data_IF_417483562609
#
_entry.id   IF_417483562609
#
_cell.length_a   1.000
_cell.length_b   1.000
_cell.length_c   1.000
_cell.angle_alpha   90.00
_cell.angle_beta   90.00
_cell.angle_gamma   90.00
#
_symmetry.space_group_name_H-M   'P 1'
#
loop_
_entity.id
_entity.type
_entity.pdbx_description
1 polymer ?
#
# COMPACT_ATOMS: atom_id res chain seq x y z
N UNK A 1 -35.92 -5.07 4.01
CA UNK A 1 -34.53 -5.66 4.09
C UNK A 1 -34.11 -5.45 2.98
N UNK A 2 -32.91 -4.71 2.85
CA UNK A 2 -32.14 -4.61 1.56
C UNK A 2 -31.30 -5.94 1.21
N UNK A 3 -31.68 -6.71 -0.06
CA UNK A 3 -31.11 -7.48 0.38
C UNK A 3 -29.13 -7.71 0.22
N UNK A 4 -28.79 -8.53 0.83
CA UNK A 4 -27.59 -8.29 1.64
C UNK A 4 -26.57 -8.10 0.34
N UNK A 5 -25.43 -6.93 -0.05
CA UNK A 5 -25.04 -6.77 -0.94
C UNK A 5 -23.12 -7.72 -0.95
N UNK A 6 -23.13 -8.53 -2.05
CA UNK A 6 -22.50 -9.22 -1.60
C UNK A 6 -20.65 -8.85 -2.91
N UNK A 7 -20.17 -9.08 -2.11
CA UNK A 7 -18.80 -8.83 -2.77
C UNK A 7 -17.59 -9.85 -3.48
N UNK A 8 -17.38 -9.67 -4.57
CA UNK A 8 -17.25 -10.41 -5.60
C UNK A 8 -15.56 -10.03 -6.43
N UNK A 9 -14.44 -10.52 -6.26
CA UNK A 9 -13.07 -10.18 -6.85
C UNK A 9 -13.45 -10.06 -8.13
N UNK A 10 -13.30 -9.08 -9.33
CA UNK A 10 -13.45 -8.72 -10.48
C UNK A 10 -12.37 -9.42 -11.75
N UNK A 11 -10.84 -8.86 -10.74
CA UNK A 11 -9.96 -8.78 -11.39
C UNK A 11 -8.54 -8.87 -10.15
N UNK A 12 -7.44 -8.56 -10.75
CA UNK A 12 -6.24 -8.76 -10.04
C UNK A 12 -4.72 -9.00 -10.72
N UNK A 13 -4.18 -8.10 -9.89
CA UNK A 13 -2.50 -8.37 -10.90
C UNK A 13 -1.28 -8.52 -9.55
N UNK A 14 -0.29 -8.51 -9.75
CA UNK A 14 0.95 -8.56 -9.14
C UNK A 14 1.78 -8.19 -10.00
N UNK A 15 2.96 -7.44 -9.86
CA UNK A 15 4.62 -7.42 -9.86
C UNK A 15 5.01 -8.59 -9.53
N UNK A 16 6.31 -9.07 -10.49
CA UNK A 16 7.06 -10.16 -10.05
C UNK A 16 8.14 -9.93 -8.86
N UNK A 17 7.78 -10.75 -7.92
CA UNK A 17 8.65 -10.90 -6.39
C UNK A 17 10.30 -10.53 -6.72
N UNK A 18 10.54 -9.05 -6.15
CA UNK A 18 11.93 -8.85 -6.42
C UNK A 18 12.62 -9.43 -5.13
N UNK A 19 13.98 -10.13 -5.23
CA UNK A 19 15.12 -10.10 -4.41
C UNK A 19 15.21 -8.76 -3.82
N UNK A 20 15.86 -8.60 -2.48
CA UNK A 20 16.46 -7.40 -1.83
C UNK A 20 17.69 -7.10 -2.45
N UNK A 21 17.66 -5.44 -2.81
CA UNK A 21 18.74 -5.31 -3.69
C UNK A 21 18.78 -5.78 -5.21
N UNK A 22 17.90 -6.30 -5.68
CA UNK A 22 17.82 -6.85 -6.59
C UNK A 22 17.12 -5.81 -7.80
N UNK A 23 16.60 -6.69 -9.46
CA UNK A 23 16.15 -5.90 -10.31
C UNK A 23 14.62 -4.84 -9.82
N UNK A 24 14.41 -5.15 -9.11
CA UNK A 24 13.61 -3.83 -8.73
C UNK A 24 13.81 -2.75 -7.49
N UNK A 25 15.20 -2.66 -7.56
CA UNK A 25 15.84 -2.23 -6.35
C UNK A 25 15.49 -0.47 -6.28
N UNK A 26 15.37 -0.24 -7.41
CA UNK A 26 15.02 1.36 -7.87
C UNK A 26 13.64 1.96 -7.73
N UNK A 27 12.85 0.97 -7.71
CA UNK A 27 11.26 1.22 -7.87
C UNK A 27 10.53 1.05 -5.84
N UNK A 28 10.12 2.42 -5.61
CA UNK A 28 9.65 2.63 -4.42
C UNK A 28 8.07 1.79 -3.93
N UNK A 29 8.24 1.48 -2.86
CA UNK A 29 6.53 0.70 -2.82
C UNK A 29 5.32 1.28 -3.45
N UNK A 30 5.36 2.59 -3.54
CA UNK A 30 4.38 3.20 -4.44
C UNK A 30 3.99 2.98 -6.14
N UNK A 31 5.57 2.78 -6.61
CA UNK A 31 5.68 2.51 -7.67
C UNK A 31 5.13 1.64 -8.39
N UNK A 32 5.29 0.51 -7.49
CA UNK A 32 5.14 -1.17 -7.48
C UNK A 32 3.46 -1.14 -7.58
N UNK A 33 3.23 -0.33 -6.38
CA UNK A 33 1.65 -1.18 -6.42
C UNK A 33 0.49 0.24 -7.75
N UNK A 34 1.39 1.14 -7.60
CA UNK A 34 0.68 1.81 -8.82
C UNK A 34 1.03 0.92 -9.76
N UNK A 35 1.91 0.25 -10.51
CA UNK A 35 1.83 -0.82 -11.69
C UNK A 35 0.73 -1.86 -11.15
N UNK A 36 0.62 -2.51 -10.11
CA UNK A 36 -0.01 -3.69 -9.47
C UNK A 36 -1.50 -3.02 -10.01
N UNK A 37 -2.02 -1.51 -9.62
CA UNK A 37 -3.38 -1.16 -9.17
C UNK A 37 -3.63 -1.62 -10.77
N UNK A 38 -2.47 -0.65 -12.13
CA UNK A 38 -3.71 -0.34 -12.89
C UNK A 38 -3.38 -1.86 -13.73
N UNK A 39 -2.85 -2.62 -14.06
CA UNK A 39 -2.96 -4.29 -14.45
C UNK A 39 -3.98 -4.64 -13.45
N UNK A 40 -4.57 -4.49 -12.49
CA UNK A 40 -5.55 -5.08 -12.03
C UNK A 40 -6.95 -4.50 -12.24
N UNK A 41 -7.17 -3.43 -12.77
CA UNK A 41 -7.93 -1.75 -13.36
C UNK A 41 -8.14 -3.03 -14.82
N UNK A 42 -7.15 -2.96 -15.57
CA UNK A 42 -7.04 -3.40 -16.93
C UNK A 42 -7.57 -4.94 -17.00
N UNK A 43 -7.42 -5.82 -16.08
CA UNK A 43 -7.72 -6.93 -16.28
C UNK A 43 -9.32 -6.93 -15.99
N UNK A 44 -9.91 -6.36 -14.97
CA UNK A 44 -11.12 -6.10 -14.68
C UNK A 44 -12.02 -5.58 -15.71
N UNK A 45 -10.99 -4.69 -17.04
CA UNK A 45 -12.21 -4.05 -18.04
C UNK A 45 -13.00 -2.74 -16.77
N UNK A 46 -12.31 -1.85 -16.14
CA UNK A 46 -12.45 -1.31 -15.06
C UNK A 46 -12.06 0.08 -15.19
N UNK A 47 -12.60 1.66 -15.60
CA UNK A 47 -12.08 2.55 -15.50
C UNK A 47 -11.35 2.71 -14.38
N UNK A 48 -10.18 4.36 -14.25
CA UNK A 48 -9.58 4.46 -13.19
C UNK A 48 -10.92 5.61 -12.51
N UNK A 49 -11.05 5.99 -13.61
CA UNK A 49 -12.45 6.85 -12.98
C UNK A 49 -13.86 5.99 -12.05
N UNK A 50 -13.78 4.75 -12.23
CA UNK A 50 -14.85 4.00 -12.04
C UNK A 50 -14.66 3.51 -10.60
N UNK A 51 -12.88 4.11 -9.90
CA UNK A 51 -13.25 3.38 -8.78
C UNK A 51 -13.28 4.70 -7.48
N UNK A 52 -13.74 4.26 -6.52
CA UNK A 52 -14.55 4.89 -5.41
C UNK A 52 -13.29 4.75 -4.11
N UNK A 53 -12.88 4.32 -3.98
CA UNK A 53 -11.90 3.71 -3.19
C UNK A 53 -10.69 3.21 -2.99
N UNK A 54 -9.37 3.18 -2.36
CA UNK A 54 -8.36 2.93 -2.13
C UNK A 54 -8.14 2.26 -1.01
N UNK A 55 -7.57 1.05 -0.59
CA UNK A 55 -6.73 0.43 0.25
C UNK A 55 -5.85 -0.46 0.16
N UNK A 56 -4.50 -0.19 0.79
CA UNK A 56 -3.04 -0.45 0.21
C UNK A 56 -2.76 -1.20 1.65
N UNK A 57 -2.50 -2.31 1.45
CA UNK A 57 -1.33 -2.80 2.85
C UNK A 57 -0.26 -2.09 2.64
N UNK A 58 0.31 -1.65 3.74
CA UNK A 58 2.35 -1.15 3.42
C UNK A 58 2.83 -1.25 5.18
N UNK A 59 3.73 -2.03 5.06
CA UNK A 59 4.99 -2.29 6.50
C UNK A 59 5.70 -1.03 6.45
N UNK A 60 6.50 -0.65 5.98
CA UNK A 60 7.61 0.03 5.98
C UNK A 60 7.22 1.47 5.69
N UNK A 61 6.67 2.26 6.18
CA UNK A 61 6.31 3.54 5.53
C UNK A 61 7.04 4.58 6.17
N UNK A 62 8.24 4.36 6.84
CA UNK A 62 9.11 5.59 7.41
C UNK A 62 9.80 5.88 5.87
N UNK A 63 9.85 7.42 6.12
CA UNK A 63 9.84 8.57 4.71
C UNK A 63 9.66 7.39 2.85
N UNK A 64 8.45 7.26 3.23
CA UNK A 64 7.78 6.94 1.67
C UNK A 64 6.65 7.79 1.76
N UNK A 65 6.52 9.22 2.31
CA UNK A 65 5.45 10.07 2.38
C UNK A 65 3.96 9.64 3.04
N UNK A 66 3.33 10.37 2.79
CA UNK A 66 2.11 10.75 3.54
C UNK A 66 1.27 9.83 2.68
N UNK A 67 0.26 8.77 3.20
CA UNK A 67 -1.02 8.57 2.73
C UNK A 67 -0.33 7.88 1.34
N UNK A 68 0.49 6.61 1.39
CA UNK A 68 0.77 6.09 0.42
C UNK A 68 0.05 5.17 -0.78
N UNK A 69 -0.87 4.26 0.06
CA UNK A 69 -1.91 4.20 -0.57
C UNK A 69 -2.53 5.05 -1.39
N UNK A 70 -2.61 6.48 -1.54
CA UNK A 70 -3.24 7.64 -2.23
C UNK A 70 -1.93 7.72 -3.32
N UNK A 71 -0.54 7.53 -2.90
CA UNK A 71 0.54 7.71 -4.50
C UNK A 71 0.27 6.81 -5.04
N UNK A 72 0.00 5.53 -4.70
CA UNK A 72 -0.01 4.28 -5.64
C UNK A 72 -1.33 4.51 -6.63
N UNK A 73 -2.37 5.11 -5.71
CA UNK A 73 -3.42 4.88 -6.48
C UNK A 73 -3.51 6.36 -8.14
N UNK A 74 -2.83 7.35 -7.46
CA UNK A 74 -2.96 8.26 -8.51
C UNK A 74 -1.36 8.17 -9.20
N UNK A 75 -0.37 6.91 -9.18
CA UNK A 75 0.58 6.19 -10.31
C UNK A 75 -0.57 5.36 -11.14
N UNK A 76 -1.46 4.78 -10.71
CA UNK A 76 -2.07 3.91 -11.48
C UNK A 76 -3.35 5.00 -12.24
N UNK A 77 -3.11 6.08 -12.17
CA UNK A 77 -4.19 6.36 -12.93
C UNK A 77 -5.44 7.06 -12.00
N UNK A 78 -5.93 6.79 -11.22
CA UNK A 78 -6.74 7.28 -10.05
C UNK A 78 -7.03 8.85 -9.83
N UNK A 79 -8.25 9.55 -9.51
CA UNK A 79 -8.09 10.39 -9.06
C UNK A 79 -8.08 10.88 -8.10
N UNK A 80 -7.37 12.20 -7.68
CA UNK A 80 -7.02 12.58 -6.13
C UNK A 80 -8.09 12.60 -5.56
N UNK A 81 -9.07 12.28 -5.88
CA UNK A 81 -10.20 12.90 -5.34
C UNK A 81 -10.79 11.79 -4.46
N UNK A 82 -10.83 10.13 -4.90
CA UNK A 82 -11.05 9.32 -4.30
C UNK A 82 -10.05 8.83 -3.23
N UNK A 83 -10.94 8.87 -1.92
CA UNK A 83 -10.47 8.25 -0.70
C UNK A 83 -9.68 7.33 -0.75
N UNK A 84 -8.49 7.34 -0.16
CA UNK A 84 -7.39 6.27 -0.07
C UNK A 84 -6.99 5.65 1.73
N UNK A 85 -6.47 5.04 1.55
CA UNK A 85 -6.11 4.21 3.14
C UNK A 85 -5.19 3.18 3.12
N UNK A 86 -3.95 3.58 3.62
CA UNK A 86 -3.06 2.49 3.58
C UNK A 86 -3.09 2.05 5.29
N UNK A 87 -3.18 0.84 5.27
CA UNK A 87 -3.21 -0.04 6.52
C UNK A 87 -1.98 -0.56 6.79
N UNK A 88 -1.69 -1.25 8.08
CA UNK A 88 -0.26 -1.91 8.71
C UNK A 88 -0.94 -3.10 9.71
N UNK A 89 -1.02 -3.87 8.80
CA UNK A 89 -1.08 -5.35 9.95
C UNK A 89 0.14 -6.31 10.32
N UNK A 90 1.53 -5.96 9.62
CA UNK A 90 1.94 -6.57 9.25
C UNK A 90 2.22 -7.33 7.64
N UNK A 91 2.61 -8.68 8.15
CA UNK A 91 2.56 -9.41 7.01
C UNK A 91 0.74 -9.80 6.73
N UNK A 92 0.06 -9.25 7.74
CA UNK A 92 -1.66 -9.27 6.72
C UNK A 92 -2.38 -8.66 6.79
N UNK A 93 -1.48 -7.52 6.27
CA UNK A 93 -1.44 -5.86 5.79
C UNK A 93 -2.92 -6.11 4.35
N UNK A 94 -2.74 -6.49 3.78
CA UNK A 94 -3.18 -6.72 2.02
C UNK A 94 -4.97 -7.61 2.46
N UNK A 95 -4.64 -8.64 3.54
CA UNK A 95 -5.69 -9.39 3.89
C UNK A 95 -6.55 -8.60 4.26
N UNK A 96 -6.10 -8.13 5.24
CA UNK A 96 -7.11 -7.04 6.30
C UNK A 96 -7.62 -6.08 5.27
N UNK A 97 -6.86 -5.33 4.31
CA UNK A 97 -7.34 -4.44 3.30
C UNK A 97 -8.61 -5.26 2.55
N UNK A 98 -8.48 -6.83 1.86
CA UNK A 98 -9.59 -7.05 1.38
C UNK A 98 -10.39 -7.12 2.33
N UNK A 99 -10.23 -7.81 3.56
CA UNK A 99 -11.52 -7.83 4.49
C UNK A 99 -12.30 -6.54 4.98
N UNK A 100 -11.50 -5.01 4.87
CA UNK A 100 -12.43 -4.09 4.79
C UNK A 100 -12.95 -3.63 4.21
N UNK A 101 -12.38 -3.64 2.80
CA UNK A 101 -13.08 -3.68 1.41
C UNK A 101 -14.71 -4.07 1.57
N UNK A 102 -14.44 -5.51 1.73
CA UNK A 102 -15.22 -6.90 1.70
C UNK A 102 -16.89 -5.95 2.70
N UNK A 103 -16.45 -5.56 3.91
CA UNK A 103 -17.24 -5.04 5.11
C UNK A 103 -17.65 -3.85 4.05
N UNK A 104 -17.00 -2.97 3.45
CA UNK A 104 -17.52 -1.70 2.90
C UNK A 104 -18.95 -1.86 1.85
N UNK A 105 -17.94 -2.76 1.11
CA UNK A 105 -19.26 -3.23 0.03
C UNK A 105 -20.33 -3.65 0.42
N UNK A 106 -20.05 -5.03 1.53
CA UNK A 106 -21.52 -5.05 2.51
C UNK A 106 -22.17 -4.09 2.52
N UNK A 107 -21.91 -3.23 3.23
CA UNK A 107 -22.57 -1.88 3.85
C UNK A 107 -23.00 -0.84 2.50
N UNK A 108 -22.90 -1.35 1.43
CA UNK A 108 -22.89 0.01 0.53
C UNK A 108 -22.45 1.01 1.01
N UNK A 109 -21.51 1.27 0.99
CA UNK A 109 -20.62 2.29 1.19
C UNK A 109 -20.08 2.83 -0.39
N UNK A 110 -19.50 1.97 -0.70
CA UNK A 110 -18.70 1.51 -1.89
C UNK A 110 -19.43 0.75 -2.15
N UNK A 111 -19.44 0.68 -3.95
CA UNK A 111 -19.61 -0.59 -4.79
C UNK A 111 -18.15 -1.08 -5.68
N UNK A 112 -17.02 0.00 -5.64
CA UNK A 112 -15.63 -0.12 -6.63
C UNK A 112 -14.56 0.09 -5.60
N UNK A 113 -13.83 -1.05 -5.28
CA UNK A 113 -12.92 -0.41 -4.27
C UNK A 113 -11.79 -1.32 -4.94
N UNK A 114 -10.28 -0.82 -4.88
CA UNK A 114 -9.08 -1.63 -5.06
C UNK A 114 -8.25 -1.52 -3.92
N UNK A 115 -8.13 -3.10 -3.79
CA UNK A 115 -7.81 -3.66 -1.89
C UNK A 115 -6.45 -4.36 -2.09
N UNK A 116 -5.53 -4.33 -1.28
CA UNK A 116 -3.84 -5.27 -2.05
C UNK A 116 -2.72 -4.62 -1.09
N UNK A 117 -1.85 -4.60 -1.87
CA UNK A 117 -0.56 -3.95 -1.09
C UNK A 117 0.45 -4.13 -1.55
N UNK A 118 1.59 -3.69 -1.17
CA UNK A 118 2.87 -3.07 -2.20
C UNK A 118 3.65 -3.06 -0.80
N UNK A 119 5.40 -2.92 -0.72
CA UNK A 119 6.05 -3.10 0.25
C UNK A 119 7.31 -3.09 -0.87
N UNK A 120 8.56 -2.23 -0.27
CA UNK A 120 10.02 -2.02 -0.99
C UNK A 120 10.95 -2.38 0.34
N UNK A 121 11.26 -3.29 0.03
CA UNK A 121 12.36 -3.87 1.54
C UNK A 121 13.59 -3.10 1.26
N UNK A 122 13.93 -2.59 0.09
CA UNK A 122 15.52 -2.19 -0.35
C UNK A 122 15.23 -0.90 -0.51
N UNK A 123 14.19 0.13 -0.31
CA UNK A 123 14.45 1.28 -0.37
C UNK A 123 13.58 1.79 1.00
N UNK A 124 13.49 0.70 2.20
CA UNK A 124 13.19 1.15 3.47
C UNK A 124 14.77 1.77 3.63
N UNK A 125 14.15 2.94 4.41
CA UNK A 125 15.34 3.72 5.20
C UNK A 125 15.83 3.01 6.44
N UNK A 126 17.03 3.81 6.74
CA UNK A 126 17.84 3.73 8.19
C UNK A 126 17.55 4.62 9.16
N UNK A 127 17.08 4.61 10.10
CA UNK A 127 16.96 5.39 11.31
C UNK A 127 17.67 5.93 12.25
N UNK A 128 17.86 7.18 12.82
CA UNK A 128 18.59 8.25 13.15
C UNK A 128 17.83 8.20 14.61
N UNK A 129 17.56 7.69 15.28
CA UNK A 129 16.82 7.89 16.38
C UNK A 129 17.13 8.91 17.32
N UNK A 130 16.66 9.83 18.31
CA UNK A 130 16.77 10.97 18.85
C UNK A 130 17.46 11.78 18.32
N UNK A 131 17.89 12.23 16.64
CA UNK A 131 18.43 12.95 16.00
C UNK A 131 18.02 14.09 16.07
N UNK A 132 16.48 15.02 16.58
CA UNK A 132 15.75 16.07 16.62
C UNK A 132 16.60 16.88 18.07
N UNK A 133 16.95 16.02 19.08
CA UNK A 133 17.67 17.19 20.21
C UNK A 133 19.22 16.60 19.84
N UNK A 134 19.63 16.63 18.71
CA UNK A 134 21.13 16.24 18.44
C UNK A 134 21.88 15.12 19.72
N UNK A 135 23.18 15.02 18.90
CA UNK A 135 23.63 14.07 19.74
C UNK A 135 25.01 14.36 20.52
N UNK A 136 25.16 13.88 21.83
CA UNK A 136 26.36 14.71 22.03
C UNK A 136 27.91 13.84 21.79
N UNK A 137 28.81 13.64 22.34
CA UNK A 137 30.04 13.50 22.21
C UNK A 137 29.89 12.07 22.17
N UNK A 138 30.45 10.83 21.12
CA UNK A 138 30.01 9.94 21.24
C UNK A 138 29.77 8.58 20.03
N UNK A 139 29.40 7.77 19.89
CA UNK A 139 28.82 6.99 18.97
C UNK A 139 27.37 6.61 18.35
N UNK A 140 26.95 7.13 17.59
CA UNK A 140 25.53 6.82 17.53
C UNK A 140 24.89 5.87 16.92
N UNK A 141 23.84 5.05 16.80
CA UNK A 141 23.70 3.92 16.19
C UNK A 141 23.23 4.60 15.13
N UNK A 142 22.77 3.74 13.85
CA UNK A 142 21.87 4.16 12.74
C UNK A 142 21.01 2.20 12.37
N UNK A 143 20.11 2.47 12.76
CA UNK A 143 19.02 1.10 13.12
C UNK A 143 18.08 0.88 11.67
N UNK A 144 18.05 -0.26 11.13
CA UNK A 144 16.78 -0.11 9.80
C UNK A 144 15.58 -0.22 10.48
N UNK A 145 14.05 0.33 9.61
CA UNK A 145 13.55 0.37 10.18
C UNK A 145 12.71 -0.61 10.50
N UNK A 146 12.73 -2.09 10.04
CA UNK A 146 12.64 -3.32 10.18
C UNK A 146 13.31 -4.13 10.78
N UNK A 147 13.77 -3.94 12.42
CA UNK A 147 14.64 -4.56 13.35
C UNK A 147 13.82 -6.13 13.57
N UNK A 148 14.15 -7.42 12.66
CA UNK A 148 14.05 -8.30 12.50
C UNK A 148 14.25 -8.75 13.59
N UNK A 149 13.11 -8.75 14.63
CA UNK A 149 13.05 -9.30 16.39
C UNK A 149 14.50 -8.74 17.17
N UNK A 150 13.98 -8.14 18.63
CA UNK A 150 14.69 -8.79 19.32
C UNK A 150 14.02 -10.02 20.34
#
# INVERSE_FOLDING_TARGET
MSEARQPVIVGGARTPIGRLLGSLASKSATDLGGVSIAGALDRAGIGPDQVEYVIMGQVLQAGAGQITARQAAVAAGISMSVPALTVNKVCLSSLDAIAVASQLIRLGEYDVIVAGGMESMTRAPHLLPNSRSGYKYGSVEVRPVWPMGE
#
